data_IF_231952442224
#
_entry.id   IF_231952442224
#
_cell.length_a   1.000
_cell.length_b   1.000
_cell.length_c   1.000
_cell.angle_alpha   90.00
_cell.angle_beta   90.00
_cell.angle_gamma   90.00
#
_symmetry.space_group_name_H-M   'P 1'
#
loop_
_entity.id
_entity.type
_entity.pdbx_description
1 polymer ?
#
# COMPACT_ATOMS: atom_id res chain seq x y z
N UNK A 1 -21.80 -8.70 -24.07
CA UNK A 1 -22.11 -8.39 -23.41
C UNK A 1 -21.37 -7.68 -22.28
N UNK A 2 -20.60 -6.35 -22.19
CA UNK A 2 -19.89 -6.02 -21.38
C UNK A 2 -20.13 -5.90 -19.72
N UNK A 3 -20.22 -6.79 -18.93
CA UNK A 3 -20.50 -6.74 -17.45
C UNK A 3 -19.93 -5.09 -17.25
N UNK A 4 -20.77 -4.81 -16.36
CA UNK A 4 -20.54 -3.53 -15.93
C UNK A 4 -20.02 -3.99 -14.32
N UNK A 5 -18.82 -4.13 -14.47
CA UNK A 5 -18.14 -4.73 -13.31
C UNK A 5 -17.83 -3.29 -12.56
N UNK A 6 -18.97 -2.74 -12.09
CA UNK A 6 -19.13 -1.63 -10.73
C UNK A 6 -17.93 -1.27 -9.51
N UNK A 7 -17.18 -0.65 -9.10
CA UNK A 7 -16.89 -0.77 -7.77
C UNK A 7 -17.63 -1.08 -6.80
N UNK A 8 -18.52 -1.21 -6.68
CA UNK A 8 -19.80 -1.61 -5.99
C UNK A 8 -19.66 -3.26 -5.64
N UNK A 9 -19.34 -3.93 -6.33
CA UNK A 9 -19.63 -5.40 -6.50
C UNK A 9 -18.33 -6.06 -6.09
N UNK A 10 -17.21 -5.00 -5.97
CA UNK A 10 -15.71 -5.66 -5.67
C UNK A 10 -15.53 -5.07 -3.81
N UNK A 11 -16.12 -4.01 -3.83
CA UNK A 11 -16.23 -3.82 -2.45
C UNK A 11 -16.58 -5.26 -1.15
N UNK A 12 -17.99 -5.25 -1.19
CA UNK A 12 -18.48 -5.96 -0.04
C UNK A 12 -17.42 -7.61 -0.31
N UNK A 13 -17.04 -8.71 -1.69
CA UNK A 13 -15.85 -9.37 -1.83
C UNK A 13 -15.08 -9.16 -1.37
N UNK A 14 -14.31 -8.03 -1.41
CA UNK A 14 -12.47 -7.44 -0.39
C UNK A 14 -12.62 -7.60 1.02
N UNK A 15 -13.78 -6.92 1.04
CA UNK A 15 -13.84 -6.55 2.80
C UNK A 15 -13.68 -8.05 3.55
N UNK A 16 -15.26 -8.93 2.81
CA UNK A 16 -14.96 -10.29 3.56
C UNK A 16 -13.49 -11.05 3.36
N UNK A 17 -12.93 -10.86 2.22
CA UNK A 17 -11.64 -11.85 1.92
C UNK A 17 -10.81 -11.24 3.17
N UNK A 18 -10.48 -10.06 3.11
CA UNK A 18 -10.04 -9.18 3.80
C UNK A 18 -10.31 -9.54 5.56
N UNK A 19 -11.21 -9.52 5.68
CA UNK A 19 -11.70 -10.06 7.38
C UNK A 19 -11.25 -11.72 7.82
N UNK A 20 -11.39 -12.48 6.79
CA UNK A 20 -11.74 -13.70 6.79
C UNK A 20 -9.88 -14.35 6.91
N UNK A 21 -9.31 -13.83 5.99
CA UNK A 21 -7.78 -14.17 5.88
C UNK A 21 -7.46 -12.94 7.01
N UNK A 22 -7.47 -11.94 8.21
CA UNK A 22 -7.34 -11.83 9.50
C UNK A 22 -7.78 -12.50 10.20
N UNK A 23 -8.48 -13.78 10.19
CA UNK A 23 -9.00 -14.74 11.01
C UNK A 23 -9.92 -14.12 11.77
N UNK A 24 -11.00 -13.08 11.86
CA UNK A 24 -12.16 -12.40 12.57
C UNK A 24 -12.96 -13.05 11.73
N UNK A 25 -14.12 -13.40 13.38
CA UNK A 25 -15.62 -13.37 12.80
C UNK A 25 -16.17 -11.76 12.55
N UNK A 26 -17.28 -11.81 12.11
CA UNK A 26 -18.44 -10.76 11.25
C UNK A 26 -18.34 -10.04 12.86
N UNK A 27 -18.72 -10.36 13.60
CA UNK A 27 -19.32 -10.19 15.45
C UNK A 27 -17.77 -9.10 15.75
N UNK A 28 -16.86 -9.57 15.86
CA UNK A 28 -15.21 -9.07 16.30
C UNK A 28 -15.06 -8.59 15.45
N UNK A 29 -14.96 -8.01 13.78
CA UNK A 29 -14.44 -7.45 13.06
C UNK A 29 -15.56 -6.18 12.88
N UNK A 30 -17.12 -6.56 13.18
CA UNK A 30 -17.73 -5.51 13.68
C UNK A 30 -17.74 -4.26 15.40
N UNK A 31 -17.55 -5.10 15.88
CA UNK A 31 -16.54 -4.63 17.21
C UNK A 31 -15.69 -3.89 17.27
N UNK A 32 -14.28 -3.90 16.60
CA UNK A 32 -13.02 -3.55 16.30
C UNK A 32 -13.32 -2.45 15.47
N UNK A 33 -14.59 -2.09 14.52
CA UNK A 33 -14.44 -1.03 13.21
C UNK A 33 -15.69 0.20 14.26
N UNK A 34 -16.54 -0.50 15.34
CA UNK A 34 -17.64 0.10 16.03
C UNK A 34 -18.82 0.36 15.13
N UNK A 35 -19.17 -0.86 14.58
CA UNK A 35 -20.68 -1.09 13.46
C UNK A 35 -21.38 -2.45 14.04
N UNK A 36 -22.81 -2.12 13.66
CA UNK A 36 -23.42 -3.75 14.50
C UNK A 36 -22.66 -4.65 13.23
N UNK A 37 -23.10 -6.02 14.20
CA UNK A 37 -22.63 -6.97 12.75
C UNK A 37 -23.50 -7.12 11.42
N UNK A 38 -24.94 -6.49 11.77
CA UNK A 38 -26.07 -6.65 10.78
C UNK A 38 -25.31 -5.96 9.73
N UNK A 39 -24.89 -4.45 10.21
CA UNK A 39 -24.35 -3.36 9.40
C UNK A 39 -22.82 -4.01 8.54
N UNK A 40 -22.47 -4.79 9.06
CA UNK A 40 -20.99 -4.93 8.27
C UNK A 40 -21.41 -6.41 7.47
N UNK A 41 -22.46 -7.43 7.97
CA UNK A 41 -23.10 -8.24 7.18
C UNK A 41 -23.43 -7.69 5.82
N UNK A 42 -24.60 -6.22 5.66
CA UNK A 42 -24.95 -5.59 4.73
C UNK A 42 -23.81 -5.25 3.50
N UNK A 43 -22.49 -4.51 4.47
CA UNK A 43 -21.42 -4.40 3.47
C UNK A 43 -20.93 -5.47 2.53
N UNK A 44 -20.78 -6.38 3.47
CA UNK A 44 -19.75 -7.84 2.91
C UNK A 44 -20.66 -8.80 1.41
N UNK A 45 -21.86 -8.09 1.60
CA UNK A 45 -22.91 -8.69 0.89
C UNK A 45 -22.91 -7.72 -0.51
N UNK A 46 -22.65 -6.30 -0.43
CA UNK A 46 -23.08 -4.95 -1.62
C UNK A 46 -24.40 -5.35 -0.97
N UNK A 47 -25.39 -5.04 -0.08
CA UNK A 47 -26.45 -4.18 0.00
C UNK A 47 -26.51 -3.11 0.74
N UNK A 48 -25.39 -2.66 0.82
CA UNK A 48 -25.20 -1.38 1.80
C UNK A 48 -23.97 -0.89 1.53
N UNK A 49 -23.59 0.59 1.27
CA UNK A 49 -21.80 0.96 1.37
C UNK A 49 -21.69 1.29 2.64
N UNK A 50 -20.62 1.77 3.42
CA UNK A 50 -20.07 2.25 4.07
C UNK A 50 -20.15 3.62 3.73
N UNK A 51 -20.39 4.85 4.87
CA UNK A 51 -20.13 5.69 4.26
C UNK A 51 -18.35 6.63 4.56
N UNK A 52 -17.48 7.36 4.49
CA UNK A 52 -16.14 7.63 4.10
C UNK A 52 -15.85 7.83 5.67
N UNK A 53 -16.46 7.69 7.25
CA UNK A 53 -15.91 7.57 8.24
C UNK A 53 -15.78 6.23 8.13
N UNK A 54 -16.49 5.26 8.46
CA UNK A 54 -16.49 3.96 8.51
C UNK A 54 -15.68 3.05 7.27
N UNK A 55 -15.62 3.39 6.06
CA UNK A 55 -14.71 2.84 5.24
C UNK A 55 -13.80 3.20 5.73
N UNK A 56 -12.96 4.82 6.46
CA UNK A 56 -11.61 4.71 6.47
C UNK A 56 -11.34 3.92 7.76
N UNK A 57 -11.98 4.01 8.90
CA UNK A 57 -12.19 2.83 10.12
C UNK A 57 -11.81 1.40 9.70
N UNK A 58 -12.28 1.00 8.53
CA UNK A 58 -12.15 -0.45 8.05
C UNK A 58 -11.07 -1.01 7.40
N UNK A 59 -10.56 0.36 6.90
CA UNK A 59 -8.92 0.54 6.23
C UNK A 59 -7.97 0.79 6.64
N UNK A 60 -7.60 1.40 8.03
CA UNK A 60 -7.50 1.37 8.95
C UNK A 60 -7.16 0.32 10.01
N UNK A 61 -8.22 -0.70 10.21
CA UNK A 61 -8.36 -1.70 11.04
C UNK A 61 -7.88 -2.92 10.53
N UNK A 62 -7.75 -3.31 8.76
CA UNK A 62 -7.48 -4.08 7.83
C UNK A 62 -6.47 -3.75 7.43
N UNK A 63 -5.51 -2.87 8.17
CA UNK A 63 -4.42 -2.38 7.38
C UNK A 63 -4.35 -2.25 5.90
N UNK A 64 -5.14 -1.74 5.57
CA UNK A 64 -5.17 -1.54 3.43
C UNK A 64 -5.47 0.01 3.26
N UNK A 65 -5.02 -0.05 1.74
CA UNK A 65 -5.80 1.53 1.29
C UNK A 65 -7.46 1.38 1.24
N UNK A 66 -7.97 2.50 1.20
CA UNK A 66 -9.59 2.71 0.98
C UNK A 66 -9.85 2.16 -0.68
N UNK A 67 -8.77 2.93 -1.09
CA UNK A 67 -8.63 3.10 -3.00
C UNK A 67 -8.52 1.14 -3.32
N UNK A 68 -8.18 0.31 -2.24
CA UNK A 68 -8.01 -1.15 -2.98
C UNK A 68 -9.48 -1.93 -2.26
N UNK A 69 -10.31 -1.47 -0.69
CA UNK A 69 -11.35 -1.86 -0.78
C UNK A 69 -12.23 -1.73 -1.33
N UNK A 70 -12.42 -0.75 -2.54
CA UNK A 70 -13.54 0.12 -3.46
C UNK A 70 -12.91 -0.56 -4.82
N UNK A 71 -12.02 -0.96 -4.82
CA UNK A 71 -11.77 -1.19 -6.63
C UNK A 71 -10.85 -0.81 -7.28
N UNK A 72 -10.71 0.37 -7.41
CA UNK A 72 -10.11 1.47 -8.02
C UNK A 72 -8.27 0.89 -7.61
N UNK A 73 -7.51 -0.13 -7.07
CA UNK A 73 -6.38 -0.35 -7.41
C UNK A 73 -6.39 -2.25 -6.51
N UNK A 74 -5.63 -2.75 -7.24
CA UNK A 74 -5.41 -4.53 -7.20
C UNK A 74 -4.27 -4.82 -5.85
N UNK A 75 -3.39 -3.34 -5.52
CA UNK A 75 -2.75 -3.80 -4.55
C UNK A 75 -3.18 -3.12 -3.06
N UNK A 76 -3.09 -4.14 -1.98
CA UNK A 76 -3.63 -4.31 -0.62
C UNK A 76 -2.58 -3.09 0.20
N UNK A 77 -1.71 -2.50 -0.14
CA UNK A 77 -0.74 -1.87 0.77
C UNK A 77 -1.24 -0.60 1.24
N UNK A 78 -1.27 -0.57 2.63
CA UNK A 78 -1.07 1.07 2.85
C UNK A 78 0.23 1.94 2.85
N UNK A 79 0.63 1.30 1.38
CA UNK A 79 2.15 1.56 1.32
C UNK A 79 1.46 3.04 0.25
N UNK A 80 0.77 4.11 0.63
CA UNK A 80 0.61 5.71 0.18
C UNK A 80 2.07 5.66 0.48
N UNK A 81 3.08 5.76 1.65
CA UNK A 81 4.54 5.64 1.40
C UNK A 81 5.41 5.07 1.01
N UNK A 82 4.77 4.05 0.16
CA UNK A 82 6.35 3.20 -0.60
C UNK A 82 5.94 2.92 -1.73
N UNK A 83 4.56 3.79 -2.80
CA UNK A 83 4.17 3.93 -3.70
C UNK A 83 4.87 5.35 -4.23
N UNK A 84 4.18 6.39 -2.98
CA UNK A 84 5.63 7.31 -3.85
C UNK A 84 7.03 7.19 -3.42
N UNK A 85 7.87 5.99 -2.23
CA UNK A 85 9.51 6.03 -2.68
C UNK A 85 9.74 5.34 -3.31
N UNK A 86 8.79 4.07 -4.13
CA UNK A 86 9.45 3.60 -5.83
C UNK A 86 9.17 4.46 -6.66
N UNK A 87 8.06 5.37 -7.05
CA UNK A 87 7.87 6.05 -7.62
C UNK A 87 8.60 7.57 -7.54
N UNK A 88 9.78 7.62 -6.86
CA UNK A 88 10.52 8.77 -6.40
C UNK A 88 12.06 8.10 -6.99
N UNK A 89 12.32 7.34 -6.40
CA UNK A 89 13.46 5.96 -6.15
C UNK A 89 13.84 5.41 -7.81
N UNK A 90 12.58 5.00 -8.18
CA UNK A 90 12.48 3.51 -8.97
C UNK A 90 13.31 2.37 -8.36
N UNK A 91 13.04 2.23 -7.05
CA UNK A 91 13.07 0.94 -6.08
C UNK A 91 12.14 0.08 -6.47
N UNK A 92 12.71 -1.28 -6.39
CA UNK A 92 11.32 -2.07 -6.43
C UNK A 92 10.57 -2.31 -5.68
N UNK A 93 9.82 -2.70 -5.29
CA UNK A 93 8.92 -2.93 -3.96
C UNK A 93 9.38 -3.99 -2.74
N UNK A 94 10.05 -4.53 -3.16
CA UNK A 94 11.60 -5.50 -2.10
C UNK A 94 12.39 -4.59 -1.64
N UNK A 95 13.45 -4.24 -2.68
CA UNK A 95 14.29 -3.28 -2.08
C UNK A 95 13.67 -1.90 -1.38
N UNK A 96 12.62 -1.67 -1.68
CA UNK A 96 12.22 -0.40 -0.65
C UNK A 96 11.47 -1.28 0.91
N UNK A 97 10.86 -2.20 0.83
CA UNK A 97 10.51 -3.11 2.21
C UNK A 97 11.81 -3.78 2.78
N UNK A 98 12.64 -3.94 1.99
CA UNK A 98 14.14 -4.02 2.64
C UNK A 98 14.59 -3.18 3.56
N UNK A 99 14.92 -2.02 2.90
CA UNK A 99 15.02 -0.89 3.25
C UNK A 99 14.53 -0.08 4.79
N UNK A 100 13.28 -0.26 4.42
CA UNK A 100 12.34 -0.25 5.64
C UNK A 100 12.74 -0.93 6.93
N UNK A 101 12.91 -3.01 6.80
CA UNK A 101 12.98 -3.14 8.04
C UNK A 101 14.71 -2.93 8.20
N UNK A 102 15.59 -3.09 7.75
CA UNK A 102 16.91 -2.51 8.03
C UNK A 102 16.72 -1.27 9.32
N UNK A 103 15.98 -0.63 9.11
CA UNK A 103 16.10 0.64 9.95
C UNK A 103 15.39 0.56 11.34
N UNK A 104 14.51 -0.42 10.92
CA UNK A 104 13.44 -0.83 11.93
C UNK A 104 14.37 -1.82 13.25
N UNK A 105 14.89 -2.72 12.42
CA UNK A 105 15.53 -3.59 12.71
C UNK A 105 17.34 -2.81 14.00
N UNK A 106 17.53 -1.81 13.32
CA UNK A 106 18.63 -1.30 13.64
C UNK A 106 19.88 -2.17 13.32
N UNK A 107 19.53 -2.83 12.50
CA UNK A 107 20.99 -2.90 11.17
C UNK A 107 22.23 -2.46 10.76
N UNK A 108 22.28 -1.65 11.82
CA UNK A 108 23.46 -0.27 11.34
C UNK A 108 24.78 -1.00 10.50
N UNK A 109 25.26 -1.92 10.21
CA UNK A 109 26.28 -2.57 9.47
C UNK A 109 26.00 -3.15 7.81
N UNK A 110 24.59 -3.42 7.93
CA UNK A 110 24.04 -3.31 6.87
C UNK A 110 23.40 -1.81 5.87
N UNK A 111 23.59 -0.84 7.13
CA UNK A 111 22.78 0.07 6.08
C UNK A 111 24.18 0.92 5.98
N UNK A 112 25.14 0.77 7.05
CA UNK A 112 26.38 1.55 6.66
C UNK A 112 26.63 0.85 4.72
N UNK A 113 26.72 -0.25 4.80
CA UNK A 113 26.76 -0.81 3.55
C UNK A 113 26.31 0.28 2.14
N UNK A 114 25.20 0.41 2.54
CA UNK A 114 24.13 0.56 1.19
C UNK A 114 24.12 2.13 1.46
N UNK A 115 24.59 2.63 2.26
CA UNK A 115 25.14 4.56 2.08
C UNK A 115 26.12 4.46 1.70
N UNK A 116 27.46 3.74 2.03
CA UNK A 116 28.86 3.71 0.95
C UNK A 116 28.19 3.14 -0.65
N UNK A 117 27.51 2.48 -0.72
CA UNK A 117 27.32 2.21 -2.09
C UNK A 117 26.60 3.09 -2.54
N UNK A 118 25.58 3.48 -2.22
CA UNK A 118 24.70 4.87 -3.07
C UNK A 118 25.66 6.04 -2.93
N UNK A 119 27.05 6.55 -1.93
CA UNK A 119 27.79 7.38 -2.09
C UNK A 119 28.50 7.57 -3.48
N UNK A 120 29.10 5.92 -3.71
CA UNK A 120 30.15 5.39 -4.55
C UNK A 120 29.05 5.45 -6.42
N UNK A 121 27.86 5.39 -5.66
CA UNK A 121 27.14 5.42 -7.71
C UNK A 121 26.79 6.99 -7.89
N UNK A 122 26.51 7.49 -7.21
CA UNK A 122 26.41 8.92 -7.19
C UNK A 122 27.86 9.85 -7.43
N UNK A 123 29.04 9.38 -7.35
CA UNK A 123 30.48 9.94 -7.72
C UNK A 123 30.42 9.71 -9.13
N UNK A 124 30.24 8.42 -9.33
CA UNK A 124 30.17 8.25 -11.06
C UNK A 124 29.30 9.06 -11.81
N UNK A 125 28.20 9.21 -11.85
CA UNK A 125 27.25 9.90 -12.81
C UNK A 125 27.56 11.41 -12.41
N UNK A 126 28.04 12.03 -11.36
CA UNK A 126 28.20 13.81 -11.82
C UNK A 126 29.61 13.04 -12.88
N UNK A 127 30.47 12.91 -12.61
CA UNK A 127 31.62 12.81 -13.79
C UNK A 127 31.12 12.99 -15.24
N UNK A 128 30.16 11.96 -15.62
CA UNK A 128 29.44 12.00 -16.82
C UNK A 128 28.52 12.80 -17.11
N UNK A 129 27.86 13.65 -16.20
CA UNK A 129 26.97 14.72 -16.39
C UNK A 129 27.98 16.03 -17.35
N UNK A 130 28.93 16.17 -16.90
CA UNK A 130 29.83 17.60 -17.29
C UNK A 130 30.31 17.48 -18.73
N UNK A 131 30.28 16.28 -19.60
CA UNK A 131 30.68 15.92 -20.67
C UNK A 131 29.74 16.56 -21.59
N UNK A 132 28.46 16.81 -21.49
CA UNK A 132 27.41 16.62 -22.58
C UNK A 132 27.14 17.80 -22.58
N UNK A 133 27.38 18.79 -21.70
CA UNK A 133 27.39 20.26 -22.33
C UNK A 133 28.04 21.01 -22.54
N UNK A 134 29.02 20.71 -23.17
CA UNK A 134 30.44 20.98 -23.63
C UNK A 134 30.80 21.04 -25.22
N UNK A 135 29.72 20.25 -25.75
CA UNK A 135 30.23 19.48 -26.88
C UNK A 135 29.61 19.63 -28.30
N UNK A 136 28.97 21.02 -28.09
CA UNK A 136 28.40 21.80 -29.68
C UNK A 136 28.96 23.03 -29.57
N UNK A 137 29.99 23.72 -30.31
CA UNK A 137 30.09 24.77 -31.12
C UNK A 137 30.44 24.65 -32.28
#
# INVERSE_FOLDING_TARGET
MESKNTCVEVFGKRLKELRKSNGYTIEQFADMVGISKSTLGYYENDKRMPDIEILARIADTLNVNADYLIGRTNTTALKGKMKTVCEFTGLSDSAAEFLARLVKDKDYAKMSIINHLFDELSEDYDFYSYETQNGEE
#
